data_IF_243395884562
#
_entry.id   IF_243395884562
#
_cell.length_a   1.000
_cell.length_b   1.000
_cell.length_c   1.000
_cell.angle_alpha   90.00
_cell.angle_beta   90.00
_cell.angle_gamma   90.00
#
_symmetry.space_group_name_H-M   'P 1'
#
loop_
_entity.id
_entity.type
_entity.pdbx_description
1 polymer ?
#
# COMPACT_ATOMS: atom_id res chain seq x y z
N UNK A 1 2.47 -40.45 -1.40
CA UNK A 1 3.79 -39.15 -1.58
C UNK A 1 5.02 -39.47 -0.69
N UNK A 2 6.05 -39.33 -1.30
CA UNK A 2 7.32 -39.34 0.10
C UNK A 2 7.46 -38.30 0.60
N UNK A 3 7.35 -38.16 1.37
CA UNK A 3 8.34 -36.67 2.22
C UNK A 3 9.56 -36.74 2.48
N UNK A 4 10.24 -35.45 1.63
CA UNK A 4 11.31 -35.01 1.13
C UNK A 4 12.15 -34.83 2.40
N UNK A 5 11.77 -33.82 3.26
CA UNK A 5 12.59 -32.85 4.42
C UNK A 5 11.51 -32.81 5.04
N UNK A 6 11.73 -33.08 6.57
CA UNK A 6 10.71 -32.16 7.80
C UNK A 6 11.32 -31.28 7.96
N UNK A 7 12.36 -30.59 7.48
CA UNK A 7 12.28 -29.20 7.71
C UNK A 7 13.35 -28.60 6.27
N UNK A 8 12.72 -27.55 5.74
CA UNK A 8 13.39 -27.17 4.45
C UNK A 8 14.10 -26.32 5.22
N UNK A 9 14.23 -25.01 6.11
CA UNK A 9 15.39 -24.77 6.42
C UNK A 9 16.49 -25.03 6.71
N UNK A 10 18.12 -24.91 6.33
CA UNK A 10 19.12 -25.59 7.05
C UNK A 10 20.05 -25.23 7.16
N UNK A 11 19.99 -23.67 6.91
CA UNK A 11 20.81 -22.76 7.98
C UNK A 11 20.58 -21.92 9.06
N UNK A 12 19.65 -22.25 9.84
CA UNK A 12 19.38 -21.38 11.09
C UNK A 12 18.52 -20.05 10.86
N UNK A 13 17.95 -19.95 9.65
CA UNK A 13 17.20 -19.35 9.57
C UNK A 13 15.87 -19.09 10.36
N UNK A 14 15.62 -17.99 10.90
CA UNK A 14 14.14 -18.66 11.65
C UNK A 14 13.51 -17.06 11.13
N UNK A 15 12.29 -17.96 10.65
CA UNK A 15 11.34 -17.09 10.93
C UNK A 15 9.77 -17.33 11.99
N UNK A 16 9.62 -16.05 11.99
CA UNK A 16 8.35 -15.95 13.37
C UNK A 16 6.55 -16.44 13.10
N UNK A 17 6.51 -15.37 11.96
CA UNK A 17 5.19 -15.51 11.26
C UNK A 17 4.88 -15.90 9.86
N UNK A 18 5.70 -16.76 9.31
CA UNK A 18 5.31 -17.30 7.92
C UNK A 18 3.79 -17.20 7.30
N UNK A 19 3.62 -16.07 6.37
CA UNK A 19 2.59 -15.70 6.05
C UNK A 19 2.10 -16.13 4.36
N UNK A 20 3.12 -16.36 3.76
CA UNK A 20 2.46 -16.27 2.14
C UNK A 20 3.92 -17.28 1.85
N UNK A 21 3.46 -18.38 0.87
CA UNK A 21 5.31 -18.71 0.37
C UNK A 21 5.26 -18.55 -1.00
N UNK A 22 5.82 -18.63 -1.95
CA UNK A 22 5.68 -18.50 -3.45
C UNK A 22 7.44 -19.24 -4.27
N UNK A 23 6.92 -19.83 -5.26
CA UNK A 23 8.07 -20.63 -5.81
C UNK A 23 8.24 -19.54 -7.17
N UNK A 24 9.69 -18.87 -7.56
CA UNK A 24 10.07 -18.31 -8.59
C UNK A 24 10.02 -19.32 -9.38
N UNK A 25 9.25 -19.23 -10.78
CA UNK A 25 9.07 -20.03 -11.72
C UNK A 25 9.87 -20.45 -12.99
N UNK A 26 10.76 -18.85 -13.15
CA UNK A 26 12.26 -18.89 -13.51
C UNK A 26 13.62 -19.28 -12.83
N UNK A 27 13.68 -19.34 -11.42
CA UNK A 27 14.63 -19.84 -10.99
C UNK A 27 14.33 -21.13 -9.86
N UNK A 28 13.45 -21.34 -9.62
CA UNK A 28 12.74 -22.30 -8.58
C UNK A 28 13.37 -22.31 -7.20
N UNK A 29 13.70 -20.94 -7.09
CA UNK A 29 13.49 -20.54 -5.54
C UNK A 29 12.44 -20.39 -4.93
N UNK A 30 12.84 -19.86 -3.27
CA UNK A 30 11.49 -20.37 -2.48
C UNK A 30 11.50 -18.84 -1.85
N UNK A 31 10.09 -18.32 -2.24
CA UNK A 31 9.86 -16.73 -1.57
C UNK A 31 8.83 -17.09 -0.04
N UNK A 32 9.81 -16.82 1.00
CA UNK A 32 8.42 -16.65 2.15
C UNK A 32 8.31 -15.33 2.62
N UNK A 33 7.30 -15.06 2.93
CA UNK A 33 7.26 -13.74 3.33
C UNK A 33 6.53 -13.95 5.02
N UNK A 34 7.19 -12.72 6.11
CA UNK A 34 7.44 -12.65 7.45
C UNK A 34 6.57 -11.47 7.42
N UNK A 35 5.36 -12.06 8.31
CA UNK A 35 4.33 -10.84 8.92
C UNK A 35 4.53 -10.19 9.88
N UNK A 36 5.20 -10.84 10.59
CA UNK A 36 5.94 -10.52 12.64
C UNK A 36 4.43 -10.33 13.30
N UNK A 37 3.91 -9.39 13.89
CA UNK A 37 3.36 -9.23 14.82
C UNK A 37 1.94 -9.13 13.93
N UNK A 38 1.80 -8.75 12.75
CA UNK A 38 0.80 -8.37 11.85
C UNK A 38 0.09 -6.42 11.99
N UNK A 39 1.37 -6.20 13.04
CA UNK A 39 1.02 -4.61 12.87
C UNK A 39 2.27 -3.82 12.56
N UNK A 40 3.26 -4.16 12.01
CA UNK A 40 4.44 -3.75 11.62
C UNK A 40 5.13 -4.24 10.39
N UNK A 41 5.68 -3.54 9.49
CA UNK A 41 5.72 -4.25 8.66
C UNK A 41 6.71 -5.66 8.67
N UNK A 42 6.58 -6.35 7.53
CA UNK A 42 7.02 -7.75 6.99
C UNK A 42 7.97 -7.85 5.83
N UNK A 43 8.63 -8.52 6.11
CA UNK A 43 9.72 -9.22 5.18
C UNK A 43 9.70 -10.01 4.49
N UNK A 44 10.37 -10.32 2.87
CA UNK A 44 10.11 -11.16 2.23
C UNK A 44 11.62 -11.73 2.29
N UNK A 45 12.02 -13.19 2.39
CA UNK A 45 13.04 -13.85 2.39
C UNK A 45 13.39 -15.17 1.23
N UNK A 46 14.19 -15.00 0.75
CA UNK A 46 14.61 -16.35 -0.78
C UNK A 46 15.53 -17.12 -0.53
N UNK A 47 15.18 -18.41 -0.05
CA UNK A 47 15.92 -19.70 -0.74
C UNK A 47 15.81 -20.15 -1.29
N UNK A 48 16.84 -20.52 -1.66
CA UNK A 48 17.37 -21.87 -2.75
C UNK A 48 16.89 -22.96 -2.58
N UNK A 49 16.88 -24.09 -3.03
CA UNK A 49 16.13 -25.13 -3.31
C UNK A 49 17.20 -26.25 -2.25
N UNK A 50 17.66 -25.85 -1.29
CA UNK A 50 18.72 -26.56 -0.58
C UNK A 50 18.37 -26.18 1.43
N UNK A 51 17.34 -25.20 0.91
CA UNK A 51 16.81 -24.19 2.58
C UNK A 51 17.87 -23.15 2.80
N UNK A 52 18.35 -22.58 1.74
CA UNK A 52 19.52 -21.94 1.96
C UNK A 52 19.18 -20.05 2.14
N UNK A 53 19.15 -19.20 2.85
CA UNK A 53 18.99 -17.96 2.84
C UNK A 53 19.25 -17.44 1.86
N UNK A 54 19.33 -16.70 0.52
CA UNK A 54 19.77 -16.17 -0.46
C UNK A 54 20.13 -15.14 0.09
N UNK A 55 18.80 -13.84 0.07
CA UNK A 55 19.03 -12.49 0.43
C UNK A 55 17.45 -12.34 1.18
N UNK A 56 17.17 -11.12 1.97
CA UNK A 56 15.74 -10.96 2.92
C UNK A 56 15.68 -9.53 2.34
N UNK A 57 14.71 -9.03 1.59
CA UNK A 57 14.14 -7.70 1.98
C UNK A 57 13.31 -7.31 3.00
N UNK A 58 13.72 -6.52 3.51
CA UNK A 58 13.03 -6.11 4.64
C UNK A 58 11.88 -4.95 4.60
N UNK A 59 11.01 -4.93 5.17
CA UNK A 59 9.43 -3.82 5.71
C UNK A 59 9.44 -3.85 3.65
N UNK A 60 8.96 -4.35 3.29
CA UNK A 60 8.31 -4.94 2.27
C UNK A 60 6.64 -4.48 1.96
N UNK A 61 6.03 -4.18 3.43
CA UNK A 61 4.88 -3.94 3.42
C UNK A 61 3.99 -4.55 5.06
N UNK A 62 2.41 -4.10 4.94
CA UNK A 62 2.07 -4.94 5.80
C UNK A 62 1.76 -6.21 5.61
N UNK A 63 1.89 -6.92 6.32
CA UNK A 63 1.38 -8.57 5.88
C UNK A 63 2.02 -9.01 4.70
N UNK A 64 2.63 -8.77 4.05
CA UNK A 64 3.06 -9.49 2.88
C UNK A 64 2.74 -11.24 2.68
N UNK A 65 1.87 -11.29 1.23
CA UNK A 65 1.16 -12.26 1.46
C UNK A 65 1.69 -12.61 0.09
N UNK A 66 2.00 -12.63 -1.17
CA UNK A 66 2.30 -12.46 -2.35
C UNK A 66 3.37 -12.35 -2.88
N UNK A 67 4.15 -12.87 -3.60
CA UNK A 67 5.30 -12.78 -4.49
C UNK A 67 5.11 -12.67 -5.87
N UNK A 68 4.43 -11.73 -6.80
CA UNK A 68 5.12 -12.16 -8.20
C UNK A 68 6.06 -11.91 -9.00
N UNK A 69 6.34 -12.33 -9.83
CA UNK A 69 7.37 -12.84 -10.76
C UNK A 69 7.21 -12.43 -11.89
N UNK A 70 7.87 -11.69 -12.52
CA UNK A 70 7.62 -11.07 -14.30
C UNK A 70 9.37 -11.67 -14.77
N UNK A 71 8.93 -12.10 -16.03
CA UNK A 71 10.36 -12.44 -17.02
C UNK A 71 10.78 -11.45 -17.85
N UNK A 72 9.71 -10.16 -17.57
CA UNK A 72 10.49 -8.69 -18.13
C UNK A 72 11.85 -8.65 -17.38
N UNK A 73 12.53 -8.51 -17.96
CA UNK A 73 13.92 -7.98 -17.53
C UNK A 73 13.53 -6.20 -17.52
N UNK A 74 12.82 -5.84 -16.47
CA UNK A 74 13.58 -4.55 -16.14
C UNK A 74 14.92 -4.30 -16.29
N UNK A 75 15.48 -3.22 -17.44
CA UNK A 75 16.39 -3.22 -17.13
C UNK A 75 16.94 -2.13 -16.14
N UNK A 76 16.83 -2.39 -15.29
CA UNK A 76 17.45 -1.22 -14.11
C UNK A 76 18.07 -2.23 -12.63
N UNK A 77 18.80 -2.21 -13.16
CA UNK A 77 20.20 -1.99 -12.07
C UNK A 77 20.06 -2.17 -11.20
N UNK A 78 19.86 -3.24 -9.56
CA UNK A 78 20.34 -3.65 -8.38
C UNK A 78 21.26 -2.94 -8.24
N UNK A 79 21.80 -1.68 -8.39
CA UNK A 79 23.02 -0.92 -7.93
C UNK A 79 22.91 0.10 -7.08
N UNK A 80 22.96 -0.28 -5.91
CA UNK A 80 23.74 1.82 -4.78
C UNK A 80 22.95 2.67 -5.59
N UNK A 81 22.22 3.24 -4.93
CA UNK A 81 21.83 4.78 -4.74
C UNK A 81 22.95 5.94 -5.28
N UNK A 82 22.76 5.65 -6.59
CA UNK A 82 23.01 6.86 -7.43
C UNK A 82 21.68 7.31 -7.97
N UNK A 83 21.11 8.01 -6.84
CA UNK A 83 19.55 8.22 -7.49
C UNK A 83 20.10 10.07 -7.75
N UNK A 84 19.96 10.20 -8.76
CA UNK A 84 19.72 11.43 -9.53
C UNK A 84 18.99 12.40 -8.77
N UNK A 85 19.67 13.22 -8.24
CA UNK A 85 18.39 14.15 -6.89
C UNK A 85 17.44 14.20 -7.91
N UNK A 86 17.90 14.63 -8.90
CA UNK A 86 16.14 15.29 -9.94
C UNK A 86 15.42 14.37 -10.40
N UNK A 87 16.21 13.07 -10.31
CA UNK A 87 14.88 12.21 -10.79
C UNK A 87 13.56 11.92 -9.90
N UNK A 88 12.81 11.56 -11.47
CA UNK A 88 11.13 11.80 -10.70
C UNK A 88 10.81 10.90 -9.70
N UNK A 89 10.32 10.93 -8.75
CA UNK A 89 9.87 9.68 -7.68
C UNK A 89 8.82 9.19 -8.00
N UNK A 90 9.30 8.02 -8.30
CA UNK A 90 8.38 6.64 -8.20
C UNK A 90 6.97 7.07 -7.33
N UNK A 91 6.93 7.88 -6.45
CA UNK A 91 5.66 7.64 -5.26
C UNK A 91 5.31 9.39 -5.30
N UNK A 92 3.66 9.42 -5.02
CA UNK A 92 3.42 10.81 -4.97
C UNK A 92 4.29 11.84 -3.70
N UNK A 93 4.57 12.49 -4.27
CA UNK A 93 5.64 13.31 -3.02
C UNK A 93 5.16 14.64 -2.43
N UNK A 94 4.00 15.41 -2.75
CA UNK A 94 3.63 16.22 -1.98
C UNK A 94 1.96 15.81 -1.70
N UNK A 95 1.79 16.19 -0.56
CA UNK A 95 0.02 16.35 0.05
C UNK A 95 -0.56 17.41 -0.02
N UNK A 96 -1.01 18.36 -1.23
CA UNK A 96 -1.68 19.28 -1.50
C UNK A 96 -2.96 19.89 -0.64
N UNK A 97 -3.95 18.81 0.08
CA UNK A 97 -4.87 18.85 1.00
C UNK A 97 -4.77 16.98 2.11
N UNK A 98 -5.09 17.46 3.44
CA UNK A 98 -5.43 16.08 4.28
C UNK A 98 -6.20 16.87 5.10
N UNK A 99 -7.69 15.91 4.89
CA UNK A 99 -9.10 16.39 5.54
C UNK A 99 -9.28 14.66 5.64
N UNK A 100 -8.63 14.46 7.31
CA UNK A 100 -9.58 13.27 7.18
C UNK A 100 -11.01 13.43 8.47
N UNK A 101 -11.81 12.40 8.71
CA UNK A 101 -13.35 12.79 8.94
C UNK A 101 -13.30 11.75 9.98
N UNK A 102 -14.04 12.39 11.48
CA UNK A 102 -13.74 11.71 12.50
C UNK A 102 -14.07 10.41 12.62
N UNK A 103 -12.63 9.54 12.79
CA UNK A 103 -13.09 8.17 12.99
C UNK A 103 -12.52 7.73 14.24
N UNK A 104 -12.92 6.34 14.72
CA UNK A 104 -12.24 5.97 16.08
C UNK A 104 -10.55 5.62 15.53
N UNK A 105 -10.16 5.64 14.87
CA UNK A 105 -8.15 5.28 14.77
C UNK A 105 -7.34 6.86 14.05
N UNK A 106 -7.92 7.73 14.22
CA UNK A 106 -7.97 9.54 13.90
C UNK A 106 -6.27 9.70 15.11
N UNK A 107 -6.31 9.50 16.29
CA UNK A 107 -5.29 9.81 16.99
C UNK A 107 -4.41 8.75 17.11
N UNK A 108 -4.69 7.71 16.55
CA UNK A 108 -3.33 6.70 17.16
C UNK A 108 -1.79 7.14 15.94
N UNK A 109 -0.55 6.56 16.19
CA UNK A 109 0.24 6.65 15.90
C UNK A 109 0.61 6.58 14.08
N UNK A 110 -0.61 6.31 13.48
CA UNK A 110 -0.79 5.87 11.75
C UNK A 110 -1.21 7.21 11.31
N UNK A 111 -2.05 8.18 12.08
CA UNK A 111 -3.01 9.36 11.61
C UNK A 111 -2.27 10.65 12.59
N UNK A 112 -1.43 10.83 12.82
CA UNK A 112 -1.01 11.49 13.22
C UNK A 112 -1.57 13.36 13.90
N UNK A 113 -3.05 13.00 14.22
CA UNK A 113 -3.92 14.13 14.60
C UNK A 113 -3.28 13.96 16.14
N UNK A 114 -3.10 15.58 16.28
CA UNK A 114 -2.52 15.55 17.98
C UNK A 114 -3.61 16.94 18.07
N UNK A 115 -3.90 17.10 19.51
CA UNK A 115 -5.18 17.97 20.01
C UNK A 115 -4.86 19.44 19.51
N UNK A 116 -3.65 19.80 19.41
CA UNK A 116 -3.05 21.04 19.10
C UNK A 116 -2.25 21.40 17.57
N UNK A 117 -2.81 20.35 16.29
CA UNK A 117 -2.56 20.53 15.15
C UNK A 117 -3.47 21.35 14.30
N UNK A 118 -2.82 22.03 13.67
CA UNK A 118 -3.21 23.39 12.55
C UNK A 118 -3.40 22.13 11.65
N UNK A 119 -4.11 22.88 10.12
CA UNK A 119 -4.68 21.66 9.37
C UNK A 119 -3.33 21.82 8.34
N UNK A 120 -2.25 22.70 8.55
CA UNK A 120 -1.12 22.78 8.34
C UNK A 120 -0.20 21.39 8.55
N UNK A 121 -0.04 21.36 9.69
CA UNK A 121 0.39 20.52 10.49
C UNK A 121 -0.17 18.92 10.39
N UNK A 122 -1.26 18.57 9.78
CA UNK A 122 -1.77 17.37 10.03
C UNK A 122 -1.62 17.24 8.57
N UNK A 123 -1.41 18.48 7.30
CA UNK A 123 -0.71 18.02 5.89
C UNK A 123 0.46 17.59 5.92
N UNK A 124 1.37 18.66 6.81
CA UNK A 124 2.96 18.72 6.65
C UNK A 124 3.55 16.98 7.10
N UNK A 125 2.28 16.47 7.98
CA UNK A 125 2.46 14.93 8.62
C UNK A 125 2.39 14.07 8.01
N UNK A 126 1.01 14.15 7.06
CA UNK A 126 0.22 13.11 6.18
C UNK A 126 1.71 13.48 4.64
N UNK A 127 2.38 14.68 4.51
CA UNK A 127 3.30 14.39 3.31
C UNK A 127 4.72 13.83 4.08
N UNK A 128 5.03 14.02 5.34
CA UNK A 128 6.17 13.19 5.41
C UNK A 128 6.30 11.13 5.79
N UNK A 129 4.83 11.06 6.16
CA UNK A 129 4.08 9.67 5.61
C UNK A 129 4.45 9.29 4.38
N UNK A 130 3.97 9.72 3.58
CA UNK A 130 3.93 9.21 1.79
C UNK A 130 5.43 9.55 1.35
N UNK A 131 6.72 10.24 2.16
CA UNK A 131 7.79 9.83 1.75
C UNK A 131 8.80 8.30 2.19
N UNK A 132 7.88 7.83 3.61
CA UNK A 132 8.59 7.02 3.88
C UNK A 132 7.90 5.45 3.71
N UNK A 133 8.36 4.92 2.73
CA UNK A 133 7.51 3.56 2.11
C UNK A 133 6.92 2.71 3.22
N UNK A 134 7.63 2.47 4.43
CA UNK A 134 8.03 1.58 5.68
C UNK A 134 6.65 1.98 6.59
N UNK A 135 6.03 3.33 6.48
CA UNK A 135 4.81 3.77 7.45
C UNK A 135 3.81 3.86 6.11
N UNK A 136 3.17 2.62 6.20
CA UNK A 136 2.06 2.35 4.69
C UNK A 136 0.90 2.69 4.89
N UNK A 137 0.36 3.28 6.10
CA UNK A 137 -1.15 3.19 6.55
C UNK A 137 -1.25 5.23 7.04
N UNK A 138 -2.05 5.65 6.15
CA UNK A 138 -3.01 6.88 6.30
C UNK A 138 -4.12 6.60 6.24
N UNK A 139 -4.48 7.27 7.50
CA UNK A 139 -6.11 7.13 7.66
C UNK A 139 -6.69 8.00 7.56
N UNK A 140 -7.89 8.04 5.89
CA UNK A 140 -8.61 8.99 5.68
C UNK A 140 -9.74 9.20 6.80
N UNK A 141 -10.35 8.59 7.75
CA UNK A 141 -11.27 8.32 8.86
C UNK A 141 -12.40 7.56 7.93
N UNK A 142 -13.74 8.03 8.59
CA UNK A 142 -14.79 7.81 8.22
C UNK A 142 -15.26 8.58 6.80
N UNK A 143 -16.49 8.39 6.25
CA UNK A 143 -16.98 9.00 5.16
C UNK A 143 -17.03 10.68 5.13
N UNK A 144 -16.33 11.33 3.93
CA UNK A 144 -16.21 13.00 3.61
C UNK A 144 -14.62 12.83 3.83
N UNK A 145 -13.65 11.92 4.71
CA UNK A 145 -12.27 11.84 4.44
C UNK A 145 -11.63 11.89 3.34
N UNK A 146 -10.51 12.36 2.95
CA UNK A 146 -9.42 12.62 1.77
C UNK A 146 -8.77 13.08 1.26
N UNK A 147 -7.54 12.65 1.08
CA UNK A 147 -6.05 13.45 0.77
C UNK A 147 -6.41 13.56 -0.96
N UNK A 148 -5.47 15.04 -0.84
CA UNK A 148 -4.74 15.26 -2.40
C UNK A 148 -3.53 15.22 -2.67
N UNK A 149 -3.06 14.29 -3.43
CA UNK A 149 -1.74 13.91 -3.50
C UNK A 149 -1.31 14.68 -5.06
N UNK A 150 0.14 14.90 -5.02
CA UNK A 150 0.90 15.02 -6.39
C UNK A 150 1.60 14.22 -6.58
N UNK A 151 2.15 14.46 -8.06
CA UNK A 151 3.15 13.92 -7.84
C UNK A 151 4.28 15.12 -8.89
N UNK A 152 5.72 14.51 -8.48
CA UNK A 152 6.81 15.94 -9.14
C UNK A 152 7.05 15.70 -10.84
N UNK A 153 6.36 15.18 -11.54
CA UNK A 153 6.11 14.94 -12.97
C UNK A 153 4.76 14.39 -13.34
N UNK A 154 4.40 14.43 -14.49
CA UNK A 154 3.36 13.87 -15.57
C UNK A 154 3.45 12.64 -15.22
N UNK A 155 2.40 11.69 -14.93
CA UNK A 155 1.69 10.76 -14.93
C UNK A 155 1.21 10.79 -16.11
N UNK A 156 1.92 9.09 -17.07
CA UNK A 156 1.67 9.34 -18.84
C UNK A 156 0.00 8.35 -18.78
N UNK A 157 -0.62 8.57 -19.33
CA UNK A 157 -1.21 7.19 -19.41
C UNK A 157 -1.00 6.54 -20.79
N UNK A 158 -1.17 5.33 -20.20
CA UNK A 158 -0.49 3.91 -21.46
C UNK A 158 -1.63 3.39 -21.92
N UNK A 159 -1.73 3.18 -22.86
CA UNK A 159 -3.43 2.33 -23.21
C UNK A 159 -2.79 0.47 -23.14
N UNK A 160 -3.74 0.22 -22.24
CA UNK A 160 -3.34 -1.35 -21.94
C UNK A 160 -2.73 -1.30 -20.71
N UNK A 161 -1.91 -0.58 -19.56
CA UNK A 161 -1.02 -0.53 -18.79
C UNK A 161 -1.84 0.26 -17.59
N UNK A 162 -1.48 0.03 -16.56
CA UNK A 162 -2.03 0.97 -15.10
C UNK A 162 -0.63 2.15 -14.76
N UNK A 163 -1.34 2.91 -14.99
CA UNK A 163 -0.98 4.45 -14.87
C UNK A 163 -0.21 4.62 -13.27
N UNK A 164 -0.69 4.40 -12.23
CA UNK A 164 -0.35 4.60 -11.25
C UNK A 164 -1.06 3.11 -9.99
N UNK A 165 -0.66 3.33 -8.96
CA UNK A 165 -0.96 2.05 -7.81
C UNK A 165 -1.28 2.53 -6.59
N UNK A 166 -2.34 2.85 -5.81
CA UNK A 166 -2.80 2.71 -4.46
C UNK A 166 -2.85 1.16 -3.61
N UNK A 167 -1.63 1.91 -2.41
CA UNK A 167 -2.26 0.76 -1.66
C UNK A 167 -3.20 0.81 -0.63
N UNK A 168 -4.20 -0.02 -0.51
CA UNK A 168 -5.23 0.26 0.63
C UNK A 168 -5.01 -0.74 1.62
N UNK A 169 -5.80 -0.65 2.89
CA UNK A 169 -5.50 -1.77 3.84
C UNK A 169 -7.05 -2.91 3.93
N UNK A 170 -7.20 -3.43 2.64
CA UNK A 170 -8.11 -4.63 2.52
C UNK A 170 -7.43 -5.51 3.07
N UNK A 171 -8.13 -6.80 3.94
CA UNK A 171 -7.69 -7.80 4.60
C UNK A 171 -8.80 -8.61 4.09
N UNK A 172 -8.20 -9.94 4.78
CA UNK A 172 -9.11 -11.45 4.59
C UNK A 172 -9.05 -12.13 6.50
N UNK A 173 -10.00 -12.02 6.75
CA UNK A 173 -9.78 -12.79 7.89
C UNK A 173 -9.47 -13.78 8.04
N UNK A 174 -8.48 -14.54 8.86
CA UNK A 174 -7.83 -15.87 8.95
C UNK A 174 -9.05 -17.03 9.44
N UNK A 175 -9.28 -16.25 10.59
CA UNK A 175 -10.48 -16.85 11.53
C UNK A 175 -11.65 -17.39 10.60
N UNK A 176 -12.27 -16.43 9.30
CA UNK A 176 -12.96 -17.06 8.54
C UNK A 176 -12.95 -18.22 7.91
N UNK A 177 -11.75 -18.50 7.67
CA UNK A 177 -11.18 -19.92 6.69
C UNK A 177 -11.37 -20.92 8.49
N UNK A 178 -11.81 -20.91 9.16
CA UNK A 178 -11.50 -22.27 10.36
C UNK A 178 -13.21 -22.34 10.35
N UNK A 179 -14.05 -21.15 10.41
CA UNK A 179 -16.01 -21.68 10.38
C UNK A 179 -16.47 -21.68 8.62
N UNK A 180 -15.52 -21.61 7.57
CA UNK A 180 -16.14 -21.89 6.05
C UNK A 180 -16.92 -20.29 5.83
N UNK A 181 -16.95 -19.20 6.15
CA UNK A 181 -17.28 -18.18 6.47
C UNK A 181 -15.76 -17.36 5.97
N UNK A 182 -15.79 -16.43 4.85
CA UNK A 182 -15.04 -15.67 4.40
C UNK A 182 -15.48 -14.37 5.45
N UNK A 183 -14.17 -14.01 6.35
CA UNK A 183 -14.43 -12.30 6.60
C UNK A 183 -13.16 -11.56 6.63
N UNK A 184 -13.25 -10.62 6.77
CA UNK A 184 -12.59 -9.69 6.51
C UNK A 184 -12.47 -8.50 6.51
N UNK A 185 -11.96 -6.89 6.03
CA UNK A 185 -12.61 -5.61 5.70
C UNK A 185 -11.62 -5.06 4.01
N UNK A 186 -12.87 -4.25 3.46
CA UNK A 186 -12.48 -4.13 2.19
C UNK A 186 -11.96 -2.83 2.13
N UNK A 187 -12.20 -2.12 3.27
CA UNK A 187 -11.89 -0.46 3.08
C UNK A 187 -12.05 0.64 1.94
N UNK A 188 -12.90 0.13 0.91
CA UNK A 188 -13.05 0.74 -0.27
C UNK A 188 -13.02 2.05 -0.30
N UNK A 189 -12.61 2.99 -0.83
CA UNK A 189 -12.24 4.46 -1.03
C UNK A 189 -12.78 4.61 -2.67
N UNK A 190 -12.74 5.98 -3.03
CA UNK A 190 -13.18 6.89 -4.03
C UNK A 190 -12.14 7.36 -4.68
N UNK A 191 -11.71 6.63 -5.64
CA UNK A 191 -10.29 7.65 -6.48
C UNK A 191 -10.73 9.02 -7.64
N UNK A 192 -10.18 10.47 -7.21
CA UNK A 192 -10.10 10.93 -8.36
C UNK A 192 -9.46 11.63 -8.99
N UNK A 193 -9.38 11.73 -10.26
CA UNK A 193 -7.51 12.54 -10.89
C UNK A 193 -8.50 13.58 -11.15
N UNK A 194 -7.38 14.84 -10.94
CA UNK A 194 -7.66 15.61 -12.01
C UNK A 194 -5.96 16.60 -12.86
N UNK A 195 -6.27 16.85 -13.53
CA UNK A 195 -5.18 17.26 -14.75
C UNK A 195 -5.14 18.98 -14.19
N UNK A 196 -3.93 19.12 -14.03
CA UNK A 196 -3.41 20.92 -14.06
C UNK A 196 -3.16 21.47 -15.49
N UNK A 197 -4.24 21.94 -15.62
CA UNK A 197 -3.98 22.50 -17.32
C UNK A 197 -3.39 23.80 -16.90
N UNK A 198 -3.68 24.78 -16.16
CA UNK A 198 -3.20 26.08 -15.97
C UNK A 198 -2.00 25.86 -15.43
N UNK A 199 -1.23 24.80 -14.93
CA UNK A 199 0.35 24.47 -14.13
C UNK A 199 0.54 25.37 -13.35
N UNK A 200 -0.40 25.74 -12.61
CA UNK A 200 -0.29 26.49 -11.06
C UNK A 200 0.13 25.35 -9.72
N UNK A 201 0.18 24.34 -10.23
CA UNK A 201 0.33 22.88 -9.49
C UNK A 201 -0.67 23.23 -7.44
N UNK A 202 -1.72 23.86 -7.94
CA UNK A 202 -3.06 23.85 -6.84
C UNK A 202 -4.49 22.64 -7.54
N UNK A 203 -4.81 21.94 -6.78
CA UNK A 203 -5.76 21.18 -6.96
C UNK A 203 -7.09 22.02 -6.94
N UNK A 204 -7.21 23.07 -7.88
CA UNK A 204 -8.38 24.12 -8.67
C UNK A 204 -8.81 23.00 -9.69
N UNK A 205 -8.15 23.07 -10.43
CA UNK A 205 -8.75 22.44 -11.96
C UNK A 205 -10.03 21.01 -12.07
N UNK A 206 -10.80 20.49 -12.84
CA UNK A 206 -11.90 19.91 -12.78
C UNK A 206 -11.42 18.57 -12.35
N UNK A 207 -11.97 17.98 -11.47
CA UNK A 207 -11.75 16.00 -11.07
C UNK A 207 -12.86 15.34 -12.06
N UNK A 208 -12.29 14.37 -11.60
CA UNK A 208 -13.09 13.19 -12.54
C UNK A 208 -12.79 11.93 -11.45
N UNK A 209 -13.98 11.26 -11.29
CA UNK A 209 -14.12 10.14 -10.30
C UNK A 209 -13.57 9.07 -11.72
N UNK A 210 -12.68 8.14 -11.24
CA UNK A 210 -12.42 6.90 -11.69
C UNK A 210 -13.48 5.26 -11.49
N UNK A 211 -13.99 4.69 -12.37
CA UNK A 211 -14.70 4.39 -12.50
C UNK A 211 -14.88 2.51 -11.40
N UNK A 212 -14.87 2.64 -10.15
CA UNK A 212 -14.18 1.59 -9.60
C UNK A 212 -15.33 0.56 -9.74
N UNK A 213 -15.05 -0.56 -9.13
CA UNK A 213 -16.04 -2.14 -9.35
C UNK A 213 -17.60 -1.76 -9.47
N UNK A 214 -17.94 -1.02 -8.26
CA UNK A 214 -19.45 -0.57 -7.82
C UNK A 214 -19.99 0.62 -7.90
N UNK A 215 -19.16 1.39 -9.51
CA UNK A 215 -19.37 2.60 -9.37
C UNK A 215 -20.97 2.59 -10.33
N UNK A 216 -21.28 1.48 -11.55
CA UNK A 216 -22.55 1.50 -11.89
C UNK A 216 -24.05 0.26 -11.23
N UNK A 217 -23.26 -0.06 -10.13
CA UNK A 217 -23.79 -0.93 -8.90
C UNK A 217 -25.26 -0.06 -8.62
N UNK A 218 -26.33 -0.53 -8.88
CA UNK A 218 -28.05 -0.04 -8.50
C UNK A 218 -27.46 -0.16 -6.90
N UNK A 219 -26.97 -0.40 -6.11
CA UNK A 219 -26.77 -0.04 -4.63
C UNK A 219 -25.90 0.93 -4.52
N UNK A 220 -25.56 1.49 -5.49
CA UNK A 220 -24.26 2.59 -5.19
C UNK A 220 -25.41 4.15 -4.74
N UNK A 221 -25.15 4.51 -3.63
CA UNK A 221 -25.69 5.78 -3.38
C UNK A 221 -24.64 6.54 -3.75
N UNK A 222 -24.82 7.53 -4.81
CA UNK A 222 -24.25 8.70 -5.21
C UNK A 222 -24.34 9.88 -4.26
N UNK A 223 -23.53 10.50 -4.30
CA UNK A 223 -23.59 12.43 -3.51
C UNK A 223 -24.46 11.68 -2.16
N UNK A 224 -24.18 10.65 -1.46
CA UNK A 224 -24.33 10.45 -0.30
C UNK A 224 -23.48 11.86 0.84
N UNK A 225 -24.28 12.71 1.72
CA UNK A 225 -23.81 13.33 2.24
C UNK A 225 -24.05 13.19 4.02
N UNK A 226 -23.02 13.20 4.79
CA UNK A 226 -22.91 13.13 6.53
C UNK A 226 -22.44 14.65 6.61
N UNK A 227 -23.28 14.68 8.16
CA UNK A 227 -23.33 15.82 9.05
C UNK A 227 -22.70 15.38 10.05
N UNK A 228 -21.29 15.56 10.52
CA UNK A 228 -20.60 15.47 11.92
C UNK A 228 -20.98 16.58 13.10
N UNK A 229 -21.45 16.70 14.04
CA UNK A 229 -21.82 17.39 15.00
C UNK A 229 -21.03 17.15 16.31
N UNK A 230 -19.63 18.50 16.58
CA UNK A 230 -19.18 18.01 17.77
C UNK A 230 -20.41 17.61 19.03
N UNK A 231 -19.87 16.93 19.75
CA UNK A 231 -20.51 16.69 21.12
C UNK A 231 -20.34 17.65 22.30
#
# INVERSE_FOLDING_TARGET
GQTIRENFITDGTRINTPYGININPYSDNIYITEAYSYTITGDILCFNLNGQLQFRINRVGLNPNTVVFSNKVSSGDSSEENSDPNAPSAFANRVLEYRPAPCQFMNTSTTAYKENYTSEDVRKYAEELLKDPDLCLLSLGAYGGYITVGFDHTVPNVPGEYDFKIYGNAYYDTFGTLTGKLGGSSEPGIVLVSKDVNGNQLPDDEWYELAGSEYTSSATIKNYTITYHRP
#
